data_IF_013835053426
#
_entry.id   IF_013835053426
#
_cell.length_a   1.000
_cell.length_b   1.000
_cell.length_c   1.000
_cell.angle_alpha   90.00
_cell.angle_beta   90.00
_cell.angle_gamma   90.00
#
_symmetry.space_group_name_H-M   'P 1'
#
loop_
_entity.id
_entity.type
_entity.pdbx_description
1 polymer ?
#
# COMPACT_ATOMS: atom_id res chain seq x y z
N UNK A 1 6.08 8.22 -16.46
CA UNK A 1 6.20 7.05 -15.15
C UNK A 1 6.87 6.32 -14.97
N UNK A 2 8.00 6.98 -13.58
CA UNK A 2 8.53 5.68 -13.32
C UNK A 2 7.90 4.36 -12.52
N UNK A 3 8.22 3.23 -13.42
CA UNK A 3 6.95 2.06 -13.34
C UNK A 3 7.50 1.33 -11.88
N UNK A 4 8.17 2.49 -10.86
CA UNK A 4 8.72 1.63 -9.77
C UNK A 4 8.13 2.37 -8.41
N UNK A 5 7.67 1.50 -7.41
CA UNK A 5 7.44 2.53 -6.29
C UNK A 5 8.48 2.31 -5.09
N UNK A 6 9.31 3.31 -4.25
CA UNK A 6 9.79 2.64 -3.24
C UNK A 6 9.08 3.15 -2.19
N UNK A 7 9.19 2.26 -0.83
CA UNK A 7 8.13 1.60 0.10
C UNK A 7 9.67 1.76 1.26
N UNK A 8 9.02 2.25 2.32
CA UNK A 8 10.10 2.07 3.74
C UNK A 8 9.09 1.92 4.76
N UNK A 9 9.59 1.66 6.37
CA UNK A 9 9.17 1.33 7.65
C UNK A 9 9.20 2.72 8.08
N UNK A 10 8.07 3.10 8.58
CA UNK A 10 8.24 4.67 9.17
C UNK A 10 7.68 5.62 7.80
N UNK A 11 7.64 5.28 6.82
CA UNK A 11 6.89 6.15 5.80
C UNK A 11 5.69 6.24 5.60
N UNK A 12 5.49 7.95 5.89
CA UNK A 12 4.39 8.67 6.25
C UNK A 12 3.50 8.35 4.47
N UNK A 13 2.55 7.93 4.82
CA UNK A 13 1.52 7.53 3.17
C UNK A 13 0.23 8.59 3.48
N UNK A 14 -0.72 8.45 2.50
CA UNK A 14 -1.96 9.57 1.96
C UNK A 14 -2.68 8.45 1.55
N UNK A 15 -4.06 8.01 1.35
CA UNK A 15 -5.14 7.84 0.89
C UNK A 15 -5.07 9.01 -0.19
N UNK A 16 -5.12 8.40 -1.72
CA UNK A 16 -5.45 9.43 -3.08
C UNK A 16 -6.62 9.56 -3.59
N UNK A 17 -7.53 8.47 -3.22
CA UNK A 17 -9.19 7.93 -3.73
C UNK A 17 -9.51 7.47 -2.65
N UNK A 18 -11.19 8.40 -2.60
CA UNK A 18 -12.35 7.35 -1.15
C UNK A 18 -12.26 6.19 -1.59
N UNK A 19 -11.99 5.47 -0.35
CA UNK A 19 -12.07 4.23 0.03
C UNK A 19 -12.90 3.30 0.43
N UNK A 20 -13.41 4.69 1.70
CA UNK A 20 -14.78 4.24 2.43
C UNK A 20 -14.57 5.26 3.28
N UNK A 21 -16.27 6.16 2.98
CA UNK A 21 -15.87 7.05 4.11
C UNK A 21 -16.52 6.86 4.93
N UNK A 22 -17.70 6.45 5.12
CA UNK A 22 -18.02 5.85 6.43
C UNK A 22 -17.25 4.92 8.03
N UNK A 23 -15.84 4.79 7.04
CA UNK A 23 -14.65 4.39 7.84
C UNK A 23 -13.92 5.62 7.98
N UNK A 24 -13.98 6.63 7.55
CA UNK A 24 -12.77 7.42 7.18
C UNK A 24 -11.28 7.58 6.08
N UNK A 25 -11.96 6.70 5.80
CA UNK A 25 -10.99 6.17 4.65
C UNK A 25 -11.42 6.85 3.48
N UNK A 26 -11.07 8.35 3.82
CA UNK A 26 -11.21 9.19 2.39
C UNK A 26 -10.03 9.62 2.18
N UNK A 27 -9.77 10.75 0.76
CA UNK A 27 -8.73 11.03 -0.31
C UNK A 27 -8.10 12.11 1.03
N UNK A 28 -6.85 12.64 1.73
CA UNK A 28 -6.50 12.84 2.29
C UNK A 28 -6.32 12.26 3.94
N UNK A 29 -6.88 11.31 3.97
CA UNK A 29 -6.58 10.05 5.39
C UNK A 29 -4.52 9.79 5.60
N UNK A 30 -4.70 10.37 6.35
CA UNK A 30 -3.06 10.25 6.56
C UNK A 30 -2.83 8.42 7.57
N UNK A 31 -1.45 7.87 7.35
CA UNK A 31 -1.35 7.17 7.83
C UNK A 31 0.53 6.53 7.95
N UNK A 32 1.02 5.53 8.55
CA UNK A 32 2.63 5.65 8.35
C UNK A 32 2.82 3.96 7.96
N UNK A 33 3.58 3.72 7.52
CA UNK A 33 3.97 2.16 7.28
C UNK A 33 4.38 1.34 8.41
N UNK A 34 3.91 0.22 9.03
CA UNK A 34 4.41 -0.43 10.04
C UNK A 34 5.27 -1.53 9.43
N UNK A 35 4.82 -1.86 8.72
CA UNK A 35 5.39 -2.85 8.06
C UNK A 35 4.99 -3.71 6.67
N UNK A 36 6.34 -4.25 5.85
CA UNK A 36 6.01 -4.75 4.45
C UNK A 36 5.82 -6.26 4.31
N UNK A 37 5.30 -6.59 4.15
CA UNK A 37 5.27 -7.91 4.27
C UNK A 37 5.02 -8.73 2.66
N UNK A 38 6.13 -9.75 2.68
CA UNK A 38 6.68 -9.98 1.16
C UNK A 38 6.41 -10.95 0.37
N UNK A 39 6.08 -11.83 -1.00
CA UNK A 39 5.45 -12.05 -1.30
C UNK A 39 6.03 -13.36 -1.31
N UNK A 40 5.58 -14.95 -0.65
CA UNK A 40 6.06 -16.13 -0.56
C UNK A 40 6.74 -16.56 -1.50
N UNK A 41 6.69 -16.12 -2.43
CA UNK A 41 7.49 -16.37 -4.46
C UNK A 41 8.62 -15.60 -4.24
N UNK A 42 8.85 -14.55 -3.51
CA UNK A 42 9.93 -13.88 -3.32
C UNK A 42 11.35 -14.56 -2.74
N UNK A 43 12.64 -14.70 -3.44
CA UNK A 43 14.00 -15.45 -3.02
C UNK A 43 14.72 -14.00 -2.33
N UNK A 44 14.53 -13.54 -1.33
CA UNK A 44 15.53 -12.67 -1.13
C UNK A 44 16.15 -12.86 -0.01
N UNK A 45 17.50 -12.78 -0.96
CA UNK A 45 18.91 -12.35 0.19
C UNK A 45 18.69 -11.77 0.88
N UNK A 46 19.46 -11.70 1.96
CA UNK A 46 20.31 -10.33 3.17
C UNK A 46 20.88 -9.42 2.62
N UNK A 47 20.94 -8.32 1.70
CA UNK A 47 21.22 -7.66 1.01
C UNK A 47 21.95 -6.67 2.09
N UNK A 48 23.35 -6.41 1.94
CA UNK A 48 23.99 -5.60 2.72
C UNK A 48 23.37 -3.65 3.53
N UNK A 49 22.41 -3.67 2.16
CA UNK A 49 22.13 -2.11 2.10
C UNK A 49 20.62 -1.88 2.68
N UNK A 50 20.30 -3.07 3.31
CA UNK A 50 18.85 -2.80 3.70
C UNK A 50 17.80 -2.63 2.85
N UNK A 51 18.08 -2.34 1.47
CA UNK A 51 17.55 -2.17 -0.08
C UNK A 51 16.87 -3.73 -0.45
N UNK A 52 15.54 -3.97 -0.61
CA UNK A 52 15.43 -4.92 -1.72
C UNK A 52 14.68 -4.76 -2.79
N UNK A 53 15.18 -5.20 -4.22
CA UNK A 53 14.36 -5.22 -4.80
C UNK A 53 13.22 -6.20 -5.05
N UNK A 54 12.11 -5.85 -5.40
CA UNK A 54 11.82 -7.40 -5.16
C UNK A 54 10.97 -7.86 -6.73
N UNK A 55 10.34 -8.65 -7.27
CA UNK A 55 10.27 -9.42 -8.28
C UNK A 55 8.86 -9.56 -8.46
N UNK A 56 8.23 -9.33 -7.39
CA UNK A 56 6.62 -9.14 -7.41
C UNK A 56 5.98 -8.71 -6.29
N UNK A 57 4.83 -7.85 -6.63
CA UNK A 57 4.45 -7.04 -5.87
C UNK A 57 4.68 -7.45 -4.04
N UNK A 58 4.45 -6.57 -3.35
CA UNK A 58 4.53 -7.18 -1.72
C UNK A 58 2.96 -7.94 -1.49
N UNK A 59 2.85 -8.71 -0.64
CA UNK A 59 1.97 -9.50 -0.17
C UNK A 59 0.52 -8.52 0.47
N UNK A 60 1.15 -7.56 1.63
CA UNK A 60 0.26 -6.47 1.85
C UNK A 60 1.48 -5.15 2.24
N UNK A 61 1.04 -4.28 2.73
CA UNK A 61 1.59 -3.15 3.11
C UNK A 61 0.77 -3.13 4.20
N UNK A 62 1.45 -2.90 5.41
CA UNK A 62 0.85 -2.83 6.92
C UNK A 62 0.86 -1.28 7.07
N UNK A 63 -0.29 -0.56 7.59
CA UNK A 63 -0.20 1.15 7.41
C UNK A 63 -1.21 1.29 8.82
N UNK A 64 -0.88 1.88 9.50
CA UNK A 64 -1.26 2.64 10.72
C UNK A 64 -1.51 3.53 10.27
N UNK A 65 -3.15 3.54 10.90
CA UNK A 65 -4.30 5.10 10.24
C UNK A 65 -4.02 6.15 11.38
N UNK A 66 -3.68 7.53 11.26
CA UNK A 66 -3.71 8.57 12.43
C UNK A 66 -5.00 8.65 12.25
N UNK A 67 -6.22 8.03 12.00
CA UNK A 67 -7.30 8.34 12.00
C UNK A 67 -8.44 7.74 11.40
N UNK A 68 -8.95 6.63 12.02
CA UNK A 68 -9.99 6.02 11.39
C UNK A 68 -10.87 5.49 12.33
N UNK A 69 -12.01 5.12 11.48
CA UNK A 69 -13.01 4.35 12.35
C UNK A 69 -13.14 2.90 12.00
N UNK A 70 -12.24 2.43 11.36
CA UNK A 70 -12.26 0.73 11.20
C UNK A 70 -12.02 0.27 12.70
N UNK A 71 -13.04 -0.70 13.09
CA UNK A 71 -12.50 -1.78 14.14
C UNK A 71 -11.67 -2.22 13.31
N UNK A 72 -10.38 -2.77 14.70
CA UNK A 72 -9.41 -3.84 14.73
C UNK A 72 -9.99 -4.89 13.87
N UNK A 73 -9.05 -5.22 13.12
CA UNK A 73 -8.90 -6.91 12.58
C UNK A 73 -8.49 -7.49 13.57
N UNK A 74 -8.89 -8.41 13.36
CA UNK A 74 -9.13 -10.03 14.17
C UNK A 74 -6.92 -10.33 14.15
N UNK A 75 -6.50 -9.85 15.31
CA UNK A 75 -4.87 -10.19 15.39
C UNK A 75 -4.37 -9.05 15.33
N UNK A 76 -4.52 -7.76 14.92
CA UNK A 76 -4.21 -6.48 14.71
C UNK A 76 -4.42 -5.28 16.07
N UNK A 77 -3.74 -4.54 16.09
CA UNK A 77 -4.08 -3.66 16.92
C UNK A 77 -5.43 -2.39 15.89
N UNK A 78 -6.09 -1.84 17.10
CA UNK A 78 -6.30 -0.66 15.97
C UNK A 78 -5.90 0.29 15.54
N UNK A 79 -6.73 0.52 14.49
CA UNK A 79 -6.48 1.28 12.95
C UNK A 79 -5.13 0.69 12.39
N UNK A 80 -4.60 -0.53 12.28
CA UNK A 80 -3.80 -0.98 11.50
C UNK A 80 -4.71 -1.65 10.23
N UNK A 81 -4.30 -1.66 9.06
CA UNK A 81 -4.80 -1.84 7.61
C UNK A 81 -3.78 -2.73 6.91
N UNK A 82 -4.23 -3.52 6.54
CA UNK A 82 -3.71 -4.33 5.35
C UNK A 82 -3.66 -3.65 4.11
N UNK A 83 -2.98 -2.80 3.69
CA UNK A 83 -2.69 -2.56 2.35
C UNK A 83 -2.43 -3.53 0.90
N UNK A 84 -3.33 -3.90 0.40
CA UNK A 84 -3.27 -4.86 -0.57
C UNK A 84 -2.88 -4.05 -2.35
N UNK A 85 -1.55 -4.64 -2.70
CA UNK A 85 -1.61 -4.82 -4.53
C UNK A 85 -2.74 -5.22 -5.04
N UNK A 86 -3.12 -3.99 -5.68
CA UNK A 86 -4.44 -4.26 -6.66
C UNK A 86 -3.94 -4.20 -7.93
N UNK A 87 -4.53 -5.24 -9.19
CA UNK A 87 -4.06 -5.33 -10.48
C UNK A 87 -5.31 -4.60 -11.25
N UNK A 88 -5.39 -3.86 -12.12
CA UNK A 88 -6.43 -3.08 -12.59
C UNK A 88 -6.10 -3.00 -13.79
N UNK A 89 -6.96 -3.39 -15.48
CA UNK A 89 -6.94 -3.34 -16.36
C UNK A 89 -7.84 -1.90 -16.51
N UNK A 90 -6.91 -0.95 -17.25
CA UNK A 90 -8.04 0.34 -17.81
C UNK A 90 -7.75 0.34 -19.40
N UNK A 91 -8.81 0.91 -19.61
CA UNK A 91 -8.39 1.14 -21.66
C UNK A 91 -7.72 2.96 -21.55
N UNK A 92 -6.88 2.68 -22.61
CA UNK A 92 -6.16 4.45 -23.08
C UNK A 92 -7.34 4.71 -24.09
N UNK A 93 -8.18 5.78 -23.76
CA UNK A 93 -8.33 6.35 -25.08
C UNK A 93 -7.69 7.61 -25.95
N UNK A 94 -6.83 7.50 -26.27
CA UNK A 94 -6.08 8.83 -27.27
C UNK A 94 -6.94 9.96 -27.81
N UNK A 95 -7.13 11.05 -27.58
CA UNK A 95 -8.00 12.12 -28.10
C UNK A 95 -7.61 12.34 -29.91
N UNK A 96 -6.74 11.76 -30.22
CA UNK A 96 -6.97 11.18 -32.05
C UNK A 96 -7.85 9.90 -32.53
N UNK A 97 -8.98 10.51 -32.62
CA UNK A 97 -9.71 8.86 -33.28
C UNK A 97 -11.37 9.52 -33.30
N UNK A 98 -11.75 10.38 -34.45
CA UNK A 98 -11.39 10.21 -35.52
C UNK A 98 -10.27 11.10 -36.28
#
# INVERSE_FOLDING_TARGET
LSNKVELAIGMEVMVTFNVATDLDLVNGAQGHVVDIMLDSRECVKCTEKNIVQLQYPPLYVLVEMKHTRVNALEGLCGGMLPVMPMCRTFSITTAAGK
#
